data_IF_079574810572
#
_entry.id   IF_079574810572
#
_cell.length_a   1.000
_cell.length_b   1.000
_cell.length_c   1.000
_cell.angle_alpha   90.00
_cell.angle_beta   90.00
_cell.angle_gamma   90.00
#
_symmetry.space_group_name_H-M   'P 1'
#
loop_
_entity.id
_entity.type
_entity.pdbx_description
1 polymer ?
#
# COMPACT_ATOMS: atom_id res chain seq x y z
N UNK A 1 -16.24 -28.17 -15.37
CA UNK A 1 -16.18 -27.36 -14.55
C UNK A 1 -15.61 -25.80 -14.80
N UNK A 2 -15.85 -24.69 -15.52
CA UNK A 2 -15.87 -24.05 -16.21
C UNK A 2 -14.27 -23.58 -16.73
N UNK A 3 -13.57 -23.84 -18.02
CA UNK A 3 -12.55 -23.72 -18.07
C UNK A 3 -12.87 -21.62 -18.38
N UNK A 4 -11.81 -20.93 -18.13
CA UNK A 4 -11.85 -19.64 -18.16
C UNK A 4 -10.42 -19.26 -18.88
N UNK A 5 -10.97 -19.65 -20.50
CA UNK A 5 -9.52 -19.19 -21.62
C UNK A 5 -8.72 -18.38 -21.32
N UNK A 6 -7.87 -18.23 -20.89
CA UNK A 6 -7.36 -16.24 -21.09
C UNK A 6 -6.34 -16.83 -22.12
N UNK A 7 -7.22 -16.41 -23.30
CA UNK A 7 -6.68 -15.94 -24.69
C UNK A 7 -6.34 -14.12 -24.48
N UNK A 8 -5.52 -13.85 -23.99
CA UNK A 8 -4.96 -12.66 -24.39
C UNK A 8 -3.19 -12.53 -24.34
N UNK A 9 -3.18 -13.18 -25.27
CA UNK A 9 -1.71 -12.98 -26.32
C UNK A 9 -0.74 -14.13 -26.19
N UNK A 10 -1.10 -14.90 -27.35
CA UNK A 10 0.11 -16.25 -27.05
C UNK A 10 1.12 -15.45 -27.97
N UNK A 11 2.21 -14.75 -26.84
CA UNK A 11 3.23 -15.01 -27.36
C UNK A 11 4.11 -16.11 -26.90
N UNK A 12 4.35 -17.05 -28.31
CA UNK A 12 5.70 -17.59 -28.15
C UNK A 12 6.92 -17.68 -27.30
N UNK A 13 7.70 -18.32 -26.57
CA UNK A 13 8.88 -17.77 -25.70
C UNK A 13 9.86 -17.06 -26.48
N UNK A 14 9.66 -17.20 -27.81
CA UNK A 14 10.80 -16.36 -28.81
C UNK A 14 10.03 -15.49 -29.51
N UNK A 15 8.97 -14.95 -29.45
CA UNK A 15 8.94 -13.41 -29.96
C UNK A 15 9.19 -12.43 -29.65
N UNK A 16 9.74 -11.36 -30.51
CA UNK A 16 10.94 -10.55 -30.28
C UNK A 16 9.92 -9.43 -30.49
N UNK A 17 8.97 -8.82 -29.59
CA UNK A 17 7.47 -8.15 -29.16
C UNK A 17 8.62 -6.40 -29.37
N UNK A 18 8.47 -6.12 -30.44
CA UNK A 18 9.00 -4.46 -30.59
C UNK A 18 8.72 -3.39 -29.48
N UNK A 19 9.23 -2.71 -28.56
CA UNK A 19 8.99 -1.90 -27.46
C UNK A 19 7.65 -0.80 -27.30
N UNK A 20 7.64 -0.51 -28.81
CA UNK A 20 6.01 0.22 -28.71
C UNK A 20 4.91 -0.62 -28.76
N UNK A 21 5.03 -1.87 -29.04
CA UNK A 21 3.97 -2.76 -29.02
C UNK A 21 3.36 -3.27 -27.67
N UNK A 22 4.74 -3.62 -27.11
CA UNK A 22 4.78 -3.68 -25.25
C UNK A 22 3.58 -2.60 -24.60
N UNK A 23 3.62 -1.62 -25.31
CA UNK A 23 2.69 -1.06 -24.47
C UNK A 23 1.57 -0.92 -25.02
N UNK A 24 1.09 -1.85 -25.45
CA UNK A 24 -0.81 -1.80 -26.21
C UNK A 24 -0.57 -3.56 -25.78
N UNK A 25 0.25 -4.58 -24.84
CA UNK A 25 -0.34 -5.81 -24.69
C UNK A 25 -0.88 -5.56 -23.37
N UNK A 26 -2.35 -6.17 -23.32
CA UNK A 26 -2.80 -5.83 -21.80
C UNK A 26 -2.32 -7.63 -20.94
N UNK A 27 -2.29 -7.26 -19.88
CA UNK A 27 -1.76 -7.88 -18.91
C UNK A 27 -1.97 -8.05 -17.55
N UNK A 28 -1.93 -9.46 -16.85
CA UNK A 28 -2.64 -9.22 -15.34
C UNK A 28 -0.87 -8.13 -14.42
N UNK A 29 -1.34 -7.18 -14.17
CA UNK A 29 -0.36 -6.51 -13.21
C UNK A 29 -0.73 -6.72 -12.09
N UNK A 30 -0.02 -7.19 -10.94
CA UNK A 30 0.20 -6.61 -9.80
C UNK A 30 0.73 -5.66 -9.29
N UNK A 31 0.53 -4.29 -8.99
CA UNK A 31 0.34 -3.12 -8.22
C UNK A 31 0.50 -3.14 -6.62
N UNK A 32 2.25 -3.10 -6.39
CA UNK A 32 2.42 -2.77 -5.08
C UNK A 32 3.21 -1.59 -4.58
N UNK A 33 2.30 -0.96 -3.78
CA UNK A 33 3.08 -0.17 -2.60
C UNK A 33 3.33 0.16 -1.11
N UNK A 34 4.38 0.04 -1.33
CA UNK A 34 4.83 -0.22 0.19
C UNK A 34 5.39 0.97 0.98
N UNK A 35 4.90 1.64 2.06
CA UNK A 35 4.96 2.62 2.83
C UNK A 35 5.69 2.33 4.43
N UNK A 36 6.33 2.86 4.85
CA UNK A 36 6.88 3.20 6.30
C UNK A 36 6.13 4.07 7.08
N UNK A 37 5.40 3.81 8.01
CA UNK A 37 4.83 4.70 8.41
C UNK A 37 5.61 4.96 10.33
N UNK A 38 5.89 5.96 10.63
CA UNK A 38 6.69 6.09 11.95
C UNK A 38 5.42 6.79 12.94
N UNK A 39 5.57 6.44 13.93
CA UNK A 39 4.59 7.03 14.76
C UNK A 39 5.27 7.38 16.02
N UNK A 40 5.32 8.31 16.91
CA UNK A 40 6.34 9.14 18.13
C UNK A 40 5.11 9.64 18.92
N UNK A 41 4.97 9.64 19.86
CA UNK A 41 4.31 9.87 21.24
C UNK A 41 5.66 11.20 21.58
N UNK A 42 4.67 12.02 21.18
CA UNK A 42 5.45 14.00 21.86
C UNK A 42 4.54 13.96 22.53
N UNK A 43 3.95 13.79 23.10
CA UNK A 43 2.90 14.63 24.30
C UNK A 43 3.37 13.69 25.61
N UNK A 44 3.36 14.78 26.65
CA UNK A 44 3.47 13.95 28.27
C UNK A 44 3.01 13.14 28.61
N UNK A 45 1.97 12.54 27.92
CA UNK A 45 0.99 11.55 28.44
C UNK A 45 0.95 10.24 28.03
N UNK A 46 1.00 8.93 28.19
CA UNK A 46 0.93 7.91 27.48
C UNK A 46 -0.33 8.06 26.73
N UNK A 47 -0.52 7.30 25.21
CA UNK A 47 -1.53 7.29 24.47
C UNK A 47 -1.98 5.56 24.47
N UNK A 48 -2.97 5.40 24.73
CA UNK A 48 -4.02 3.39 25.22
C UNK A 48 -4.42 3.39 23.80
N UNK A 49 -4.65 2.12 23.78
CA UNK A 49 -6.08 1.51 22.72
C UNK A 49 -5.74 2.49 21.38
N UNK A 50 -4.53 1.81 21.18
CA UNK A 50 -3.82 3.04 19.55
C UNK A 50 -4.45 1.56 18.63
N UNK A 51 -5.21 2.09 18.05
CA UNK A 51 -6.06 1.51 16.56
C UNK A 51 -5.66 2.56 15.21
N UNK A 52 -4.82 1.63 14.53
CA UNK A 52 -4.67 2.26 13.05
C UNK A 52 -6.38 2.12 12.42
N UNK A 53 -6.62 2.80 11.99
CA UNK A 53 -8.19 3.06 10.48
C UNK A 53 -7.49 2.40 9.28
N UNK A 54 -8.18 1.44 8.77
CA UNK A 54 -7.99 0.92 7.55
C UNK A 54 -8.45 1.70 6.24
N UNK A 55 -7.89 2.61 5.36
CA UNK A 55 -8.58 3.39 4.90
C UNK A 55 -9.07 2.82 3.52
N UNK A 56 -9.95 3.43 2.69
CA UNK A 56 -10.51 2.71 1.71
C UNK A 56 -9.56 2.67 0.81
N UNK A 57 -9.12 1.78 -0.22
CA UNK A 57 -7.73 1.23 -1.03
C UNK A 57 -9.21 0.70 -2.04
N UNK A 58 -8.47 0.81 -3.31
CA UNK A 58 -9.26 -0.17 -4.13
C UNK A 58 -8.26 -1.27 -3.90
N UNK A 59 -7.44 -1.89 -3.84
CA UNK A 59 -6.54 -2.63 -3.46
C UNK A 59 -6.81 -3.63 -1.94
N UNK A 60 -6.12 -4.31 -1.65
CA UNK A 60 -6.19 -5.29 -0.59
C UNK A 60 -4.89 -4.36 0.46
N UNK A 61 -5.46 -3.63 1.43
CA UNK A 61 -4.54 -3.26 2.65
C UNK A 61 -4.02 -4.18 3.37
N UNK A 62 -2.40 -3.99 3.92
CA UNK A 62 -2.09 -5.02 4.92
C UNK A 62 -1.02 -4.34 5.85
N UNK A 63 -0.98 -4.82 7.08
CA UNK A 63 -0.20 -4.30 8.18
C UNK A 63 0.71 -5.17 8.16
N UNK A 64 1.84 -5.26 8.20
CA UNK A 64 2.92 -6.46 8.30
C UNK A 64 3.47 -6.35 9.43
N UNK A 65 2.86 -5.65 10.80
CA UNK A 65 3.43 -5.74 11.87
C UNK A 65 1.81 -4.97 12.89
N UNK A 66 1.24 -5.70 12.98
CA UNK A 66 -0.15 -5.15 13.94
C UNK A 66 0.65 -5.16 14.95
N UNK A 67 -0.93 -3.53 15.40
CA UNK A 67 -0.69 -2.35 16.27
C UNK A 67 -0.67 -3.48 17.49
N UNK A 68 0.18 -3.56 18.17
CA UNK A 68 -0.13 -4.05 19.99
C UNK A 68 -1.21 -2.90 20.17
N UNK A 69 -2.38 -3.03 20.43
CA UNK A 69 -3.68 -2.22 21.22
C UNK A 69 -3.64 -2.38 22.90
N UNK A 70 -2.61 -3.36 23.33
CA UNK A 70 -2.50 -3.62 24.57
C UNK A 70 -1.67 -3.09 25.16
N UNK A 71 -0.73 -2.46 24.68
CA UNK A 71 0.53 -1.22 25.31
C UNK A 71 0.49 -0.27 24.66
N UNK A 72 0.62 0.65 25.91
CA UNK A 72 0.58 2.31 26.15
C UNK A 72 1.61 2.50 24.99
N UNK A 73 1.91 3.60 24.35
CA UNK A 73 2.66 4.51 23.90
C UNK A 73 3.29 5.38 24.26
N UNK A 74 3.83 5.39 25.18
CA UNK A 74 4.58 6.24 26.07
C UNK A 74 5.17 7.25 25.85
N UNK A 75 5.91 8.33 26.56
CA UNK A 75 6.30 9.52 25.73
C UNK A 75 7.78 9.19 25.43
N UNK A 76 7.91 9.97 24.49
CA UNK A 76 9.34 9.68 23.88
C UNK A 76 9.12 7.77 22.59
N UNK A 77 8.41 7.55 22.85
CA UNK A 77 8.18 6.38 22.13
C UNK A 77 7.70 6.08 20.70
N UNK A 78 8.96 5.62 20.21
CA UNK A 78 8.72 5.64 18.28
C UNK A 78 7.99 4.11 17.81
N UNK A 79 7.57 3.51 17.39
CA UNK A 79 6.98 2.45 16.67
C UNK A 79 7.19 2.68 15.18
N UNK A 80 7.99 1.96 14.50
CA UNK A 80 7.90 1.77 12.94
C UNK A 80 6.72 0.86 12.60
N UNK A 81 6.12 0.92 11.51
CA UNK A 81 4.79 0.22 10.88
C UNK A 81 5.30 -0.16 9.14
N UNK A 82 5.43 -1.28 8.79
CA UNK A 82 5.50 -1.41 7.25
C UNK A 82 3.93 -1.72 7.24
N UNK A 83 3.39 -0.83 5.78
CA UNK A 83 2.44 -0.73 5.20
C UNK A 83 2.18 -1.16 3.98
N UNK A 84 1.54 -2.09 3.13
CA UNK A 84 1.50 -2.79 2.02
C UNK A 84 0.26 -2.66 1.72
N UNK A 85 0.08 -1.65 0.34
CA UNK A 85 -1.10 -2.18 -0.79
C UNK A 85 -0.89 -2.76 -2.24
N UNK A 86 -1.53 -3.95 -1.81
CA UNK A 86 -1.47 -5.17 -2.89
C UNK A 86 -3.34 -4.95 -4.02
N UNK A 87 -2.85 -4.17 -5.05
CA UNK A 87 -3.88 -4.16 -6.23
C UNK A 87 -3.41 -5.29 -7.80
N UNK A 88 -4.66 -5.91 -7.95
CA UNK A 88 -4.54 -6.36 -9.15
C UNK A 88 -5.25 -5.64 -10.70
N UNK A 89 -4.63 -5.56 -11.44
CA UNK A 89 -4.84 -4.81 -12.91
C UNK A 89 -5.12 -5.45 -13.75
N UNK A 90 -5.73 -5.53 -14.68
CA UNK A 90 -5.79 -6.08 -15.96
C UNK A 90 -5.37 -4.87 -17.44
N UNK A 91 -4.76 -4.72 -17.58
CA UNK A 91 -4.66 -3.23 -18.56
C UNK A 91 -2.78 -3.40 -19.38
N UNK A 92 -2.92 -2.24 -19.33
CA UNK A 92 -1.24 -2.08 -20.51
C UNK A 92 -0.85 -1.46 -19.33
N UNK A 93 0.96 -1.63 -20.05
CA UNK A 93 1.91 -1.17 -19.08
C UNK A 93 1.70 0.37 -18.39
N UNK A 94 1.04 1.18 -19.84
CA UNK A 94 1.00 2.61 -19.79
C UNK A 94 -0.23 2.86 -18.79
N UNK A 95 -1.42 2.40 -18.62
CA UNK A 95 -2.64 2.38 -17.83
C UNK A 95 -1.76 1.77 -16.34
N UNK A 96 -1.32 0.59 -16.17
CA UNK A 96 -0.54 0.43 -14.61
C UNK A 96 0.48 1.82 -14.46
N UNK A 97 1.22 2.27 -14.98
CA UNK A 97 2.02 3.07 -14.60
C UNK A 97 1.42 4.35 -14.09
N UNK A 98 -0.04 5.12 -14.55
CA UNK A 98 -0.53 6.12 -14.49
C UNK A 98 -1.02 5.32 -12.66
N UNK A 99 -2.23 4.41 -12.89
CA UNK A 99 -2.16 3.81 -11.37
C UNK A 99 -1.32 4.01 -10.27
N UNK A 100 -0.15 3.46 -10.50
CA UNK A 100 1.20 3.91 -9.67
C UNK A 100 1.42 4.90 -8.86
N UNK A 101 1.21 5.57 -9.90
CA UNK A 101 1.57 7.25 -9.52
C UNK A 101 0.19 8.05 -8.68
N UNK A 102 -1.21 7.54 -8.87
CA UNK A 102 -2.01 7.44 -8.39
C UNK A 102 -1.55 6.64 -6.41
N UNK A 103 -1.36 7.91 -5.51
CA UNK A 103 -1.38 7.11 -4.27
C UNK A 103 -2.75 6.41 -4.30
N UNK A 104 -2.54 4.98 -3.51
CA UNK A 104 -4.00 3.85 -2.88
C UNK A 104 -4.77 4.32 -1.83
N UNK A 105 -3.97 5.23 -1.46
CA UNK A 105 -5.27 5.79 -0.23
C UNK A 105 -4.50 7.45 -0.19
N UNK A 106 -5.51 8.05 0.09
CA UNK A 106 -5.59 9.65 0.64
C UNK A 106 -4.53 9.96 1.78
N UNK A 107 -5.27 9.26 2.86
CA UNK A 107 -4.58 9.50 3.95
C UNK A 107 -5.11 7.84 5.03
N UNK A 108 -4.48 7.65 6.08
CA UNK A 108 -4.63 6.68 7.24
C UNK A 108 -4.86 7.47 8.55
N UNK A 109 -5.42 7.34 9.50
CA UNK A 109 -6.19 7.66 10.91
C UNK A 109 -5.88 6.90 11.58
N UNK A 110 -5.01 7.23 12.56
CA UNK A 110 -4.52 6.16 13.87
C UNK A 110 -5.92 7.10 14.92
N UNK A 111 -6.02 6.03 15.45
CA UNK A 111 -7.39 6.67 16.84
C UNK A 111 -6.32 6.10 18.20
N UNK A 112 -6.38 7.02 19.29
CA UNK A 112 -6.16 6.54 20.39
C UNK A 112 -6.92 6.79 21.59
N UNK A 113 -6.65 7.02 23.06
CA UNK A 113 -7.17 6.96 24.31
C UNK A 113 -5.81 7.66 25.01
N UNK A 114 -6.27 8.56 25.77
CA UNK A 114 -5.55 9.26 27.07
C UNK A 114 -6.03 8.19 28.53
N UNK A 115 -5.24 8.60 29.45
CA UNK A 115 -5.42 7.76 30.95
C UNK A 115 -6.78 8.06 31.05
N UNK A 116 -7.64 8.65 30.88
CA UNK A 116 -8.86 9.64 31.61
C UNK A 116 -9.94 9.19 30.59
N UNK A 117 -9.50 8.07 29.19
CA UNK A 117 -10.41 7.69 28.30
C UNK A 117 -10.97 8.71 27.22
N UNK A 118 -10.61 10.03 26.90
CA UNK A 118 -10.46 10.64 26.09
C UNK A 118 -10.33 10.08 24.85
N UNK A 119 -10.72 10.46 23.87
CA UNK A 119 -10.56 9.95 22.17
C UNK A 119 -9.66 11.13 21.24
N UNK A 120 -8.72 10.86 20.76
CA UNK A 120 -7.97 11.45 19.69
C UNK A 120 -7.67 10.60 18.23
N UNK A 121 -8.02 11.17 17.50
CA UNK A 121 -7.27 11.02 16.32
C UNK A 121 -5.57 11.70 15.69
N UNK A 122 -5.31 11.27 14.57
CA UNK A 122 -4.10 11.97 13.89
C UNK A 122 -4.20 11.28 12.45
N UNK A 123 -4.35 12.25 11.21
CA UNK A 123 -4.24 11.60 10.21
C UNK A 123 -2.68 11.38 9.62
N UNK A 124 -2.12 11.05 8.71
CA UNK A 124 -1.24 10.19 8.31
C UNK A 124 -1.42 10.46 7.02
N UNK A 125 -0.47 10.85 5.84
CA UNK A 125 -0.46 11.17 4.78
C UNK A 125 0.70 10.76 3.91
N UNK A 126 0.44 9.50 2.76
CA UNK A 126 1.20 9.34 2.42
C UNK A 126 2.55 10.11 1.15
N UNK A 127 3.71 10.44 1.78
CA UNK A 127 4.71 10.59 1.00
C UNK A 127 6.04 9.83 0.44
N UNK A 128 6.39 10.49 -0.93
CA UNK A 128 7.26 9.73 -1.41
C UNK A 128 8.79 9.99 -0.67
N UNK A 129 9.10 9.58 -0.33
CA UNK A 129 11.05 9.62 0.98
C UNK A 129 11.44 9.80 -0.47
N UNK A 130 11.97 9.29 -1.52
CA UNK A 130 13.05 9.20 -2.90
C UNK A 130 12.51 9.29 -4.06
N UNK A 131 12.45 10.22 -4.76
CA UNK A 131 12.37 9.86 -6.82
C UNK A 131 12.72 8.76 -7.50
N UNK A 132 14.23 8.09 -6.76
CA UNK A 132 14.61 7.06 -7.45
C UNK A 132 14.36 5.88 -6.91
N UNK A 133 13.32 5.66 -6.30
CA UNK A 133 12.41 4.41 -5.93
C UNK A 133 11.28 4.22 -6.80
N UNK A 134 11.38 4.39 -7.90
CA UNK A 134 10.16 3.95 -8.85
C UNK A 134 9.71 2.77 -8.53
N UNK A 135 8.24 2.36 -8.62
CA UNK A 135 7.59 1.30 -8.43
C UNK A 135 7.97 -0.07 -9.51
N UNK A 136 8.51 -0.97 -8.46
CA UNK A 136 9.40 -2.05 -8.91
C UNK A 136 7.96 -3.00 -9.47
N UNK A 137 7.82 -3.12 -10.77
CA UNK A 137 6.98 -4.15 -11.17
C UNK A 137 7.40 -5.42 -11.09
N UNK A 138 6.99 -6.75 -10.65
CA UNK A 138 7.13 -8.17 -10.94
C UNK A 138 6.14 -8.43 -11.67
N UNK A 139 6.46 -9.48 -12.89
CA UNK A 139 5.45 -10.21 -13.29
C UNK A 139 4.92 -11.54 -12.76
N UNK A 140 4.02 -11.71 -12.24
CA UNK A 140 3.63 -13.05 -11.73
C UNK A 140 3.16 -13.65 -12.96
N UNK A 141 3.95 -14.87 -13.67
CA UNK A 141 3.97 -15.92 -13.96
C UNK A 141 2.32 -16.68 -13.73
#
# INVERSE_FOLDING_TARGET
MNEGISHLNNFTPDTVVDAGKLNEIIINFKLDWDFAMHITNQSDAPAYKIKLVVPETKGRFIVKKEIDYTKPFVHGETRAHEIKVVQYFVGTSVEADVILSQKPFTEIVLEYENSVGSRFATSFFPKETEESNKNIYRVVA
#
